data_IF_891311336172
#
_entry.id   IF_891311336172
#
_cell.length_a   1.000
_cell.length_b   1.000
_cell.length_c   1.000
_cell.angle_alpha   90.00
_cell.angle_beta   90.00
_cell.angle_gamma   90.00
#
_symmetry.space_group_name_H-M   'P 1'
#
loop_
_entity.id
_entity.type
_entity.pdbx_description
1 polymer ?
#
# COMPACT_ATOMS: atom_id res chain seq x y z
N UNK A 1 -16.25 4.33 27.28
CA UNK A 1 -14.29 4.10 27.99
C UNK A 1 -14.02 2.90 27.51
N UNK A 2 -15.54 1.78 27.80
CA UNK A 2 -15.21 0.37 27.44
C UNK A 2 -15.39 -0.14 26.21
N UNK A 3 -15.43 0.94 24.90
CA UNK A 3 -15.36 0.73 23.59
C UNK A 3 -14.36 0.98 23.12
N UNK A 4 -13.38 1.99 23.98
CA UNK A 4 -12.29 2.54 23.64
C UNK A 4 -11.03 1.60 24.25
N UNK A 5 -10.78 0.85 24.93
CA UNK A 5 -10.16 -0.33 25.39
C UNK A 5 -10.43 -0.98 24.46
N UNK A 6 -11.72 -1.36 23.93
CA UNK A 6 -11.74 -3.02 22.91
C UNK A 6 -10.51 -2.57 21.43
N UNK A 7 -11.31 -0.98 21.37
CA UNK A 7 -10.48 -0.43 19.54
C UNK A 7 -9.05 -0.60 20.30
N UNK A 8 -8.48 0.12 21.24
CA UNK A 8 -6.92 0.04 21.87
C UNK A 8 -6.38 -1.26 21.93
N UNK A 9 -6.79 -2.45 22.25
CA UNK A 9 -6.62 -4.12 22.34
C UNK A 9 -6.51 -4.50 20.71
N UNK A 10 -7.48 -3.96 20.00
CA UNK A 10 -7.19 -4.72 18.66
C UNK A 10 -6.29 -4.24 17.65
N UNK A 11 -5.34 -3.15 18.19
CA UNK A 11 -4.38 -2.38 17.50
C UNK A 11 -3.09 -2.64 17.92
N UNK A 12 -2.99 -3.26 19.70
CA UNK A 12 -1.86 -4.09 19.63
C UNK A 12 -1.67 -5.80 19.10
N UNK A 13 -2.64 -6.29 18.36
CA UNK A 13 -2.38 -7.32 17.94
C UNK A 13 -1.43 -7.28 16.47
N UNK A 14 -0.46 -7.68 16.50
CA UNK A 14 0.65 -7.85 15.58
C UNK A 14 0.87 -8.99 15.05
N UNK A 15 0.24 -9.01 13.82
CA UNK A 15 0.35 -9.81 12.53
C UNK A 15 1.76 -10.16 11.99
N UNK A 16 2.43 -10.88 12.02
CA UNK A 16 3.75 -10.93 11.43
C UNK A 16 3.13 -11.61 9.88
N UNK A 17 3.62 -10.60 9.06
CA UNK A 17 3.27 -10.73 7.36
C UNK A 17 4.64 -11.05 6.91
N UNK A 18 3.84 -11.91 6.02
CA UNK A 18 5.23 -12.21 5.12
C UNK A 18 6.05 -11.23 4.16
N UNK A 19 7.05 -11.07 3.80
CA UNK A 19 7.40 -10.50 2.83
C UNK A 19 6.65 -10.90 1.30
N UNK A 20 6.35 -9.91 0.46
CA UNK A 20 6.07 -9.99 -1.13
C UNK A 20 7.43 -11.14 -1.64
N UNK A 21 6.96 -11.81 -2.02
CA UNK A 21 7.93 -13.13 -2.61
C UNK A 21 8.22 -11.99 -4.56
N UNK A 22 8.05 -11.88 -4.82
CA UNK A 22 7.73 -11.56 -6.31
C UNK A 22 7.03 -9.97 -6.78
N UNK A 23 7.66 -9.02 -7.75
CA UNK A 23 7.08 -7.93 -7.89
C UNK A 23 5.77 -7.69 -8.23
N UNK A 24 5.05 -8.73 -9.12
CA UNK A 24 3.58 -8.83 -9.67
C UNK A 24 2.80 -9.04 -8.37
N UNK A 25 2.99 -9.79 -7.11
CA UNK A 25 2.81 -10.07 -6.28
C UNK A 25 2.60 -8.57 -5.54
N UNK A 26 3.89 -8.07 -5.69
CA UNK A 26 3.98 -6.72 -4.20
C UNK A 26 3.19 -5.53 -5.34
N UNK A 27 3.29 -5.27 -6.71
CA UNK A 27 2.41 -4.62 -7.29
C UNK A 27 1.14 -4.81 -7.48
N UNK A 28 0.58 -5.80 -7.78
CA UNK A 28 -1.25 -6.43 -7.44
C UNK A 28 -1.77 -6.02 -5.58
N UNK A 29 -1.06 -6.57 -4.70
CA UNK A 29 -0.92 -6.01 -3.32
C UNK A 29 -1.19 -4.72 -3.11
N UNK A 30 -0.45 -3.59 -3.30
CA UNK A 30 -0.14 -2.45 -3.48
C UNK A 30 -1.50 -1.64 -4.28
N UNK A 31 -1.25 -1.94 -5.13
CA UNK A 31 -2.58 -1.62 -6.32
C UNK A 31 -3.80 -1.78 -5.83
N UNK A 32 -4.27 -3.23 -5.73
CA UNK A 32 -5.32 -4.09 -5.15
C UNK A 32 -5.91 -3.05 -3.60
N UNK A 33 -4.69 -2.76 -2.50
CA UNK A 33 -5.51 -2.68 -1.70
C UNK A 33 -5.45 -1.23 -1.39
N UNK A 34 -4.49 -0.62 -2.48
CA UNK A 34 -4.65 1.20 -2.20
C UNK A 34 -6.14 1.20 -3.02
N UNK A 35 -6.47 0.53 -4.29
CA UNK A 35 -8.00 0.65 -5.04
C UNK A 35 -8.94 0.38 -3.86
N UNK A 36 -8.91 -0.98 -3.12
CA UNK A 36 -10.13 -1.30 -1.96
C UNK A 36 -10.32 -0.21 -1.21
N UNK A 37 -9.37 -0.16 -0.21
CA UNK A 37 -9.08 0.50 0.92
C UNK A 37 -9.25 2.49 0.16
N UNK A 38 -8.91 2.90 -0.68
CA UNK A 38 -9.53 3.70 -1.23
C UNK A 38 -10.79 4.53 -1.82
N UNK A 39 -11.53 2.99 -2.31
CA UNK A 39 -13.35 2.88 -2.47
C UNK A 39 -14.17 2.82 -1.28
N UNK A 40 -13.30 2.71 -0.34
CA UNK A 40 -14.12 2.35 1.03
C UNK A 40 -14.45 3.74 1.97
N UNK A 41 -13.08 4.48 1.57
CA UNK A 41 -12.40 5.21 1.82
C UNK A 41 -13.77 6.55 1.47
N UNK A 42 -13.91 6.16 0.38
CA UNK A 42 -14.32 7.24 -0.94
C UNK A 42 -16.14 7.01 -0.33
N UNK A 43 -16.40 5.98 -0.38
CA UNK A 43 -18.00 5.95 0.04
C UNK A 43 -18.22 6.24 1.18
N UNK A 44 -17.69 6.24 2.12
CA UNK A 44 -18.18 6.53 3.81
C UNK A 44 -18.28 7.93 3.44
N UNK A 45 -16.94 8.49 2.77
CA UNK A 45 -16.94 10.00 2.76
C UNK A 45 -18.29 11.05 2.01
N UNK A 46 -18.66 9.93 0.61
CA UNK A 46 -19.86 10.19 -0.66
C UNK A 46 -20.66 11.26 0.74
N UNK A 47 -21.09 12.14 -0.82
CA UNK A 47 -22.21 13.05 -0.74
C UNK A 47 -23.63 12.08 -1.13
N UNK A 48 -24.64 12.68 0.01
CA UNK A 48 -26.25 12.07 -0.68
C UNK A 48 -26.88 11.64 -1.66
N UNK A 49 -26.28 13.00 -2.68
CA UNK A 49 -26.82 12.98 -3.76
C UNK A 49 -26.12 12.47 -4.93
N UNK A 50 -24.74 11.88 -4.54
CA UNK A 50 -24.08 11.77 -5.18
C UNK A 50 -23.78 9.90 -5.64
N UNK A 51 -23.88 9.78 -7.02
CA UNK A 51 -24.33 8.43 -7.56
C UNK A 51 -22.99 7.93 -7.38
N UNK A 52 -23.37 6.40 -6.52
CA UNK A 52 -22.58 5.65 -5.56
C UNK A 52 -21.65 4.79 -6.81
N UNK A 53 -21.75 4.76 -7.99
CA UNK A 53 -21.65 3.65 -9.00
C UNK A 53 -20.04 4.99 -9.68
N UNK A 54 -20.21 6.10 -9.77
CA UNK A 54 -19.51 7.28 -9.97
C UNK A 54 -18.22 7.35 -8.62
N UNK A 55 -18.34 6.97 -7.53
CA UNK A 55 -17.60 7.45 -6.38
C UNK A 55 -16.81 6.43 -6.48
N UNK A 56 -17.23 5.05 -7.09
CA UNK A 56 -16.63 3.68 -6.80
C UNK A 56 -15.64 3.91 -8.21
N UNK A 57 -16.12 3.92 -9.24
CA UNK A 57 -15.23 4.32 -10.60
C UNK A 57 -13.78 4.85 -10.36
N UNK A 58 -14.37 6.50 -9.50
CA UNK A 58 -13.52 7.18 -9.44
C UNK A 58 -12.31 6.46 -8.31
N UNK A 59 -13.19 6.09 -7.73
CA UNK A 59 -11.98 5.83 -6.18
C UNK A 59 -11.23 4.72 -6.53
N UNK A 60 -11.82 3.59 -7.12
CA UNK A 60 -11.19 2.77 -7.55
C UNK A 60 -9.69 2.97 -8.62
N UNK A 61 -9.97 3.62 -9.34
CA UNK A 61 -8.70 3.94 -9.88
C UNK A 61 -8.11 4.53 -9.63
N UNK A 62 -8.47 5.87 -8.67
CA UNK A 62 -7.27 6.68 -7.83
C UNK A 62 -6.86 5.72 -6.96
N UNK A 63 -7.18 5.54 -6.22
CA UNK A 63 -6.44 4.41 -5.42
C UNK A 63 -5.77 2.85 -5.75
N UNK A 64 -6.05 2.69 -7.41
CA UNK A 64 -5.06 1.81 -8.12
C UNK A 64 -3.79 2.71 -8.26
N UNK A 65 -3.95 4.03 -8.93
CA UNK A 65 -3.01 4.60 -9.51
C UNK A 65 -2.02 4.54 -8.31
N UNK A 66 -2.69 5.51 -7.14
CA UNK A 66 -1.98 5.75 -5.88
C UNK A 66 -0.67 4.25 -5.19
N UNK A 67 -1.50 3.27 -5.18
CA UNK A 67 -0.96 1.63 -5.03
C UNK A 67 0.06 1.58 -6.27
N UNK A 68 -0.28 2.03 -7.22
CA UNK A 68 1.12 1.66 -8.55
C UNK A 68 2.09 2.83 -8.14
N UNK A 69 2.19 3.91 -7.76
CA UNK A 69 2.66 4.55 -7.34
C UNK A 69 3.66 4.23 -6.00
N UNK A 70 3.31 3.82 -5.15
CA UNK A 70 3.45 3.15 -4.15
C UNK A 70 4.82 1.71 -4.03
N UNK A 71 4.21 0.63 -5.23
CA UNK A 71 4.99 -0.24 -5.58
C UNK A 71 6.31 -0.05 -6.27
N UNK A 72 6.16 0.98 -7.46
CA UNK A 72 7.66 1.48 -8.38
C UNK A 72 7.76 2.20 -7.17
N UNK A 73 7.97 3.01 -6.02
CA UNK A 73 8.59 3.68 -5.42
C UNK A 73 9.76 2.96 -4.18
N UNK A 74 8.76 1.74 -4.17
CA UNK A 74 9.59 0.33 -3.66
C UNK A 74 10.20 -0.55 -3.81
N UNK A 75 10.26 -0.35 -5.35
CA UNK A 75 11.10 -0.84 -6.76
C UNK A 75 12.22 -0.39 -7.15
N UNK A 76 12.39 1.18 -6.96
CA UNK A 76 13.38 1.99 -7.46
C UNK A 76 13.98 1.87 -6.52
N UNK A 77 13.58 2.01 -5.08
CA UNK A 77 14.35 1.78 -3.76
C UNK A 77 15.48 0.85 -3.61
N UNK A 78 14.75 -0.62 -3.62
CA UNK A 78 15.33 -1.92 -3.96
C UNK A 78 16.64 -1.92 -4.65
N UNK A 79 16.47 -1.00 -6.03
CA UNK A 79 17.10 -1.06 -7.07
C UNK A 79 18.41 -0.25 -6.63
N UNK A 80 18.31 0.43 -6.12
CA UNK A 80 18.72 1.66 -5.64
C UNK A 80 19.90 1.55 -4.74
N UNK A 81 19.44 0.49 -3.09
CA UNK A 81 20.11 0.13 -2.52
C UNK A 81 21.33 -1.48 -3.19
N UNK A 82 20.15 -2.08 -4.12
CA UNK A 82 20.95 -3.06 -4.70
C UNK A 82 22.61 -2.02 -5.02
N UNK A 83 22.47 -1.08 -6.04
CA UNK A 83 23.47 -0.42 -6.87
C UNK A 83 24.41 -0.29 -5.79
N UNK A 84 24.20 0.53 -4.87
CA UNK A 84 24.86 0.69 -3.32
C UNK A 84 25.44 -0.04 -2.83
N UNK A 85 24.66 -1.17 -2.78
CA UNK A 85 25.69 -2.58 -1.97
C UNK A 85 26.69 -3.06 -2.98
N UNK A 86 26.16 -3.00 -4.62
CA UNK A 86 27.51 -3.55 -5.27
C UNK A 86 28.76 -2.94 -5.40
N UNK A 87 28.29 -0.73 -5.46
CA UNK A 87 29.75 -0.11 -4.91
C UNK A 87 30.46 -0.60 -3.48
N UNK A 88 29.48 -0.91 -2.31
CA UNK A 88 30.30 -0.99 -1.46
C UNK A 88 31.48 -2.34 -1.22
N UNK A 89 30.92 -3.28 -1.97
CA UNK A 89 31.58 -4.79 -2.32
C UNK A 89 32.97 -4.20 -3.23
N UNK A 90 32.62 -3.38 -4.11
CA UNK A 90 33.24 -3.09 -5.38
C UNK A 90 34.23 -1.74 -4.55
N UNK A 91 34.70 -1.53 -3.48
CA UNK A 91 35.18 -1.04 -2.62
C UNK A 91 36.18 -1.43 -1.21
N UNK A 92 35.71 -2.82 -1.55
CA UNK A 92 36.24 -3.45 -0.08
C UNK A 92 37.19 -4.84 -1.11
N UNK A 93 37.26 -4.57 -2.63
CA UNK A 93 38.47 -5.66 -2.86
C UNK A 93 39.46 -4.80 -3.90
N UNK A 94 40.36 -3.46 -3.05
CA UNK A 94 41.51 -3.19 -3.46
C UNK A 94 42.18 -3.07 -2.76
#
# INVERSE_FOLDING_TARGET
MRNLILTFLLILISFSTNAQANDTEAALYNVGFGAEFGTVGAIINKSPDEPLGKVIKKSLWQGALGGYITFESKRILREARSKSNGNIFGLQNW
#
